data_IF_793449991731
#
_entry.id   IF_793449991731
#
_cell.length_a   1.000
_cell.length_b   1.000
_cell.length_c   1.000
_cell.angle_alpha   90.00
_cell.angle_beta   90.00
_cell.angle_gamma   90.00
#
_symmetry.space_group_name_H-M   'P 1'
#
loop_
_entity.id
_entity.type
_entity.pdbx_description
1 polymer ?
#
# COMPACT_ATOMS: atom_id res chain seq x y z
N UNK A 1 -9.17 36.36 -9.11
CA UNK A 1 -7.86 36.15 -9.84
C UNK A 1 -7.27 36.94 -10.53
N UNK A 2 -6.02 37.19 -10.17
CA UNK A 2 -4.98 37.92 -10.69
C UNK A 2 -4.59 37.80 -12.20
N UNK A 3 -3.74 38.32 -12.78
CA UNK A 3 -3.58 37.20 -14.15
C UNK A 3 -2.17 36.51 -13.42
N UNK A 4 -1.25 37.18 -12.60
CA UNK A 4 -0.17 36.18 -12.10
C UNK A 4 -0.85 34.77 -11.63
N UNK A 5 -2.21 35.07 -10.35
CA UNK A 5 -2.46 33.82 -9.96
C UNK A 5 -3.14 32.35 -11.13
N UNK A 6 -3.28 33.14 -11.72
CA UNK A 6 -3.98 32.12 -13.21
C UNK A 6 -2.46 31.74 -13.77
N UNK A 7 -1.33 32.47 -14.29
CA UNK A 7 -0.10 32.22 -14.60
C UNK A 7 0.35 31.15 -13.77
N UNK A 8 0.18 31.42 -12.11
CA UNK A 8 1.00 30.31 -11.53
C UNK A 8 0.50 29.10 -11.41
N UNK A 9 -1.05 28.99 -11.11
CA UNK A 9 -2.20 27.95 -11.72
C UNK A 9 -2.01 26.83 -12.51
N UNK A 10 -1.34 27.33 -14.36
CA UNK A 10 -1.82 26.84 -14.81
C UNK A 10 -0.12 26.21 -15.36
N UNK A 11 0.65 26.94 -14.79
CA UNK A 11 2.29 26.42 -14.97
C UNK A 11 1.97 24.83 -13.48
N UNK A 12 1.52 25.42 -12.57
CA UNK A 12 1.83 24.67 -11.24
C UNK A 12 0.36 22.77 -11.84
N UNK A 13 -0.39 23.46 -12.44
CA UNK A 13 -1.56 22.08 -12.95
C UNK A 13 -0.60 21.16 -14.28
N UNK A 14 0.05 22.23 -14.80
CA UNK A 14 1.14 21.71 -15.89
C UNK A 14 2.12 20.72 -15.32
N UNK A 15 2.81 20.66 -14.31
CA UNK A 15 3.91 20.17 -13.84
C UNK A 15 3.43 19.19 -13.20
N UNK A 16 2.54 19.67 -12.20
CA UNK A 16 1.37 17.94 -12.15
C UNK A 16 0.82 16.82 -12.81
N UNK A 17 0.64 17.22 -13.87
CA UNK A 17 0.13 16.78 -15.25
C UNK A 17 1.23 15.67 -15.69
N UNK A 18 2.25 16.32 -15.79
CA UNK A 18 4.02 15.59 -16.21
C UNK A 18 4.31 14.66 -14.90
N UNK A 19 3.85 14.41 -13.75
CA UNK A 19 4.37 13.95 -12.54
C UNK A 19 4.65 14.19 -11.46
N UNK A 20 5.01 15.28 -11.62
CA UNK A 20 5.57 16.51 -10.68
C UNK A 20 5.14 16.39 -9.36
N UNK A 21 5.49 16.90 -8.22
CA UNK A 21 4.91 16.61 -6.37
C UNK A 21 3.92 17.94 -6.32
N UNK A 22 2.89 17.84 -6.44
CA UNK A 22 1.98 19.14 -6.10
C UNK A 22 2.18 19.98 -5.03
N UNK A 23 2.92 19.48 -3.89
CA UNK A 23 2.83 20.07 -2.62
C UNK A 23 4.55 21.09 -2.95
N UNK A 24 5.34 20.99 -4.17
CA UNK A 24 6.37 21.48 -5.12
C UNK A 24 5.62 22.72 -5.88
N UNK A 25 4.84 22.14 -6.46
CA UNK A 25 4.45 22.76 -8.00
C UNK A 25 3.42 23.96 -6.98
N UNK A 26 2.64 23.82 -6.04
CA UNK A 26 1.31 24.68 -5.46
C UNK A 26 2.01 25.66 -4.19
N UNK A 27 3.64 25.27 -3.95
CA UNK A 27 3.91 25.06 -2.74
C UNK A 27 2.92 25.29 -1.68
N UNK A 28 2.32 24.38 -1.61
CA UNK A 28 1.48 24.38 -0.46
C UNK A 28 2.04 22.95 0.29
N UNK A 29 2.34 23.14 1.90
CA UNK A 29 2.57 21.78 2.33
C UNK A 29 1.11 21.09 3.05
N UNK A 30 1.17 19.91 2.63
CA UNK A 30 0.16 18.80 3.50
C UNK A 30 -0.03 19.18 4.33
N UNK A 31 -0.78 19.15 5.46
CA UNK A 31 -1.20 19.31 6.61
C UNK A 31 -1.17 17.22 7.74
N UNK A 32 -0.74 17.12 8.58
CA UNK A 32 -0.83 16.07 9.07
C UNK A 32 -2.06 15.22 8.93
N UNK A 33 -2.26 13.81 8.11
CA UNK A 33 -3.40 13.45 7.76
C UNK A 33 -3.83 13.53 6.26
N UNK A 34 -3.35 14.44 5.49
CA UNK A 34 -3.53 14.69 4.24
C UNK A 34 -2.07 13.88 3.27
N UNK A 35 -2.76 12.23 2.98
CA UNK A 35 -1.71 11.68 2.78
C UNK A 35 -1.56 11.44 1.04
N UNK A 36 -0.31 11.65 1.00
CA UNK A 36 0.95 11.09 -0.31
C UNK A 36 0.25 9.95 -1.08
N UNK A 37 -0.38 10.72 -2.39
CA UNK A 37 -1.58 9.55 -2.98
C UNK A 37 -1.07 8.38 -3.35
N UNK A 38 0.10 8.28 -3.57
CA UNK A 38 0.49 7.28 -4.42
C UNK A 38 1.18 6.03 -3.33
N UNK A 39 2.42 6.49 -2.39
CA UNK A 39 2.90 5.49 -1.69
C UNK A 39 1.61 4.65 -0.73
N UNK A 40 0.55 5.28 -0.20
CA UNK A 40 -0.33 5.00 0.48
C UNK A 40 -1.34 4.01 -0.32
N UNK A 41 -1.44 4.25 -1.56
CA UNK A 41 -2.34 3.23 -2.20
C UNK A 41 -1.22 2.01 -2.51
N UNK A 42 0.09 2.51 -3.03
CA UNK A 42 0.73 1.26 -3.41
C UNK A 42 1.00 0.29 -1.72
N UNK A 43 1.42 0.79 -0.51
CA UNK A 43 1.26 -0.05 0.38
C UNK A 43 -0.33 -0.74 0.57
N UNK A 44 -1.25 -0.02 0.57
CA UNK A 44 -2.61 -0.56 0.62
C UNK A 44 -2.36 -1.80 -0.61
N UNK A 45 -2.84 -1.80 -1.58
CA UNK A 45 -2.26 -3.21 -2.80
C UNK A 45 -1.14 -3.69 -1.91
N UNK A 46 0.15 -3.14 -2.38
CA UNK A 46 0.69 -4.48 -1.71
C UNK A 46 0.54 -5.41 -0.38
N UNK A 47 -0.36 -4.87 0.64
CA UNK A 47 -0.89 -5.34 1.99
C UNK A 47 -1.98 -6.30 1.71
N UNK A 48 -2.46 -6.27 0.59
CA UNK A 48 -3.90 -7.61 0.29
C UNK A 48 -2.75 -8.47 -0.17
N UNK A 49 -1.96 -8.06 -1.55
CA UNK A 49 -1.43 -9.49 -2.07
C UNK A 49 -1.12 -10.21 -0.90
N UNK A 50 0.14 -9.36 -0.06
CA UNK A 50 1.32 -10.17 1.49
C UNK A 50 0.05 -11.01 2.15
N UNK A 51 -1.07 -10.05 2.03
CA UNK A 51 -1.81 -11.36 3.61
C UNK A 51 -2.38 -12.48 2.47
N UNK A 52 -3.24 -12.25 1.20
CA UNK A 52 -3.09 -13.75 0.37
C UNK A 52 -1.96 -14.45 0.47
N UNK A 53 -0.89 -14.29 0.39
CA UNK A 53 0.38 -14.39 0.40
C UNK A 53 0.64 -15.57 1.69
N UNK A 54 0.71 -14.92 2.71
CA UNK A 54 0.59 -15.25 3.89
C UNK A 54 -0.37 -16.37 4.57
N UNK A 55 -1.80 -15.99 4.07
CA UNK A 55 -2.90 -17.38 3.80
C UNK A 55 -2.60 -18.02 3.46
N UNK A 56 -1.84 -18.47 2.06
CA UNK A 56 -1.31 -19.67 1.50
C UNK A 56 -0.77 -20.01 2.00
N UNK A 57 0.52 -19.28 2.40
CA UNK A 57 1.98 -19.98 2.84
C UNK A 57 1.60 -20.43 4.37
N UNK A 58 0.66 -19.92 5.08
CA UNK A 58 0.62 -20.89 6.49
C UNK A 58 -0.66 -21.57 6.20
N UNK A 59 -1.00 -22.09 5.59
CA UNK A 59 -2.11 -23.38 5.44
C UNK A 59 -1.58 -24.33 5.34
N UNK A 60 -2.32 -25.43 5.56
CA UNK A 60 -1.32 -27.07 5.26
C UNK A 60 -0.91 -27.15 3.90
N UNK A 61 0.03 -27.96 3.55
CA UNK A 61 0.32 -28.57 2.96
C UNK A 61 -0.20 -29.65 1.57
N UNK A 62 -1.38 -30.59 2.88
CA UNK A 62 -2.28 -31.21 1.83
C UNK A 62 -3.49 -30.47 1.28
N UNK A 63 -3.70 -29.15 1.43
CA UNK A 63 -4.62 -28.01 0.83
C UNK A 63 -4.04 -27.45 0.41
N UNK A 64 -2.62 -27.68 -0.68
CA UNK A 64 -2.03 -26.76 -1.04
C UNK A 64 -0.78 -25.44 -0.56
N UNK A 65 -1.35 -25.32 0.29
CA UNK A 65 -0.17 -24.63 1.51
C UNK A 65 1.42 -24.67 1.38
N UNK A 66 2.27 -24.04 2.17
CA UNK A 66 3.07 -24.29 1.99
C UNK A 66 3.30 -24.66 3.99
N UNK A 67 2.49 -25.19 4.76
CA UNK A 67 2.45 -25.50 6.14
C UNK A 67 3.31 -24.66 6.86
N UNK A 68 4.04 -23.77 6.65
CA UNK A 68 4.84 -22.06 7.67
C UNK A 68 4.32 -21.82 8.56
N UNK A 69 4.21 -21.84 9.44
CA UNK A 69 4.09 -20.67 10.83
C UNK A 69 3.92 -19.20 10.58
N UNK A 70 3.35 -18.71 11.13
CA UNK A 70 3.21 -17.29 10.57
C UNK A 70 4.14 -15.87 11.01
N UNK A 71 5.16 -16.54 11.48
CA UNK A 71 6.14 -15.71 11.81
C UNK A 71 7.39 -15.94 10.31
N UNK A 72 7.56 -17.18 10.57
CA UNK A 72 8.46 -17.85 9.35
C UNK A 72 7.69 -16.92 7.51
N UNK A 73 6.24 -17.24 7.77
CA UNK A 73 5.34 -16.33 6.63
C UNK A 73 6.17 -14.97 6.56
N UNK A 74 5.52 -14.31 7.76
CA UNK A 74 5.72 -12.97 8.03
C UNK A 74 7.00 -12.38 7.51
N UNK A 75 8.29 -12.73 7.95
CA UNK A 75 9.89 -12.70 7.52
C UNK A 75 9.89 -13.25 6.08
N UNK A 76 9.73 -14.15 5.24
CA UNK A 76 9.77 -14.32 3.63
C UNK A 76 8.60 -13.13 3.34
N UNK A 77 7.78 -12.62 3.39
CA UNK A 77 7.08 -11.80 2.88
C UNK A 77 7.45 -10.05 3.10
N UNK A 78 8.28 -9.80 4.30
CA UNK A 78 8.86 -8.73 4.06
C UNK A 78 10.39 -8.36 3.84
N UNK A 79 10.97 -9.48 3.40
CA UNK A 79 11.83 -9.65 2.25
C UNK A 79 11.67 -9.54 0.72
N UNK A 80 10.59 -10.23 0.25
CA UNK A 80 9.91 -10.10 -0.98
C UNK A 80 9.12 -9.20 -1.55
N UNK A 81 8.78 -8.42 -0.71
CA UNK A 81 7.55 -7.77 -0.95
C UNK A 81 7.93 -6.20 -0.32
N UNK A 82 8.48 -4.90 -1.79
CA UNK A 82 8.73 -3.45 -0.78
C UNK A 82 7.51 -2.74 -0.19
N UNK A 83 7.84 -1.99 0.69
CA UNK A 83 6.96 -0.65 1.00
C UNK A 83 6.09 -1.51 2.17
N UNK A 84 6.09 -2.59 2.78
CA UNK A 84 5.47 -2.68 3.75
C UNK A 84 5.86 -2.41 5.08
N UNK A 85 4.36 -2.19 6.09
CA UNK A 85 4.91 -1.97 7.43
C UNK A 85 5.97 -3.06 7.92
N UNK A 86 6.17 -2.96 9.25
CA UNK A 86 7.49 -3.57 10.40
C UNK A 86 6.62 -5.01 10.14
N UNK A 87 7.08 -6.41 10.78
CA UNK A 87 6.78 -7.14 10.98
C UNK A 87 5.61 -7.48 12.09
N UNK A 88 5.72 -6.48 13.15
CA UNK A 88 5.29 -6.93 14.37
C UNK A 88 3.75 -6.11 14.39
N UNK A 89 4.02 -5.03 12.96
CA UNK A 89 2.97 -4.40 12.35
C UNK A 89 1.81 -5.42 12.11
N UNK A 90 2.51 -6.11 10.66
CA UNK A 90 1.78 -6.96 9.94
C UNK A 90 1.14 -8.44 10.97
N UNK A 91 1.84 -8.42 11.83
CA UNK A 91 1.43 -9.92 12.56
C UNK A 91 0.04 -9.44 13.56
N UNK A 92 0.03 -7.92 13.85
CA UNK A 92 -1.00 -7.62 14.48
C UNK A 92 -1.73 -7.60 13.68
N UNK A 93 -1.66 -6.90 12.56
CA UNK A 93 -2.91 -7.01 11.36
C UNK A 93 -3.67 -8.16 10.82
N UNK A 94 -2.39 -9.16 10.94
CA UNK A 94 -3.25 -10.32 10.33
C UNK A 94 -3.96 -10.89 11.29
N UNK A 95 -4.04 -10.59 12.75
CA UNK A 95 -5.13 -10.87 13.58
C UNK A 95 -6.66 -10.39 13.26
N UNK A 96 -6.61 -9.18 12.54
CA UNK A 96 -7.94 -9.15 12.06
C UNK A 96 -8.02 -9.34 10.41
N UNK A 97 -6.90 -9.59 9.77
CA UNK A 97 -7.49 -9.56 8.41
C UNK A 97 -8.00 -11.15 8.29
N UNK A 98 -7.27 -12.55 9.27
CA UNK A 98 -7.93 -13.76 9.61
C UNK A 98 -9.24 -14.00 9.38
N UNK A 99 -10.21 -12.93 10.00
CA UNK A 99 -10.90 -12.81 10.21
C UNK A 99 -11.98 -12.49 9.14
N UNK A 100 -11.61 -11.76 8.13
CA UNK A 100 -12.53 -11.39 7.08
C UNK A 100 -12.10 -12.08 5.42
N UNK A 101 -10.77 -12.51 5.40
CA UNK A 101 -10.14 -13.02 4.44
C UNK A 101 -10.13 -14.35 4.29
N UNK A 102 -10.61 -15.02 3.32
CA UNK A 102 -10.92 -16.46 3.06
C UNK A 102 -9.35 -16.50 2.09
N UNK A 103 -9.33 -17.81 1.65
CA UNK A 103 -8.07 -18.38 0.91
C UNK A 103 -7.58 -17.68 -0.60
N UNK A 104 -9.17 -17.42 -1.03
CA UNK A 104 -9.46 -17.32 -2.68
C UNK A 104 -9.57 -15.86 -2.34
N UNK A 105 -8.64 -14.70 -2.65
CA UNK A 105 -9.21 -13.29 -2.93
C UNK A 105 -9.36 -12.72 -4.50
N UNK A 106 -10.64 -12.10 -4.48
CA UNK A 106 -10.30 -11.19 -5.73
C UNK A 106 -9.76 -9.93 -5.89
N UNK A 107 -8.60 -10.25 -6.16
CA UNK A 107 -7.81 -8.44 -6.68
C UNK A 107 -9.08 -7.87 -7.41
N UNK A 108 -9.64 -6.38 -6.86
CA UNK A 108 -9.85 -5.66 -7.93
C UNK A 108 -8.69 -4.79 -8.40
N UNK A 109 -8.61 -4.67 -9.83
CA UNK A 109 -7.43 -4.29 -10.15
C UNK A 109 -8.36 -3.66 -11.38
N UNK A 110 -8.74 -2.05 -10.59
CA UNK A 110 -9.48 -1.29 -11.21
C UNK A 110 -9.14 -0.38 -12.36
#
# INVERSE_FOLDING_TARGET
LSSEDKEFLVAALLEISNGEDAESSLEVKAKKGERKSLNAKKTAFSKELVFGWIATATAPESEGGLGLNLKEAVSIAKEGFFNLPSEESLLRQWNDVRKSQGRSFTIKTD
#
